data_IF_543218607014
#
_entry.id   IF_543218607014
#
_cell.length_a   1.000
_cell.length_b   1.000
_cell.length_c   1.000
_cell.angle_alpha   90.00
_cell.angle_beta   90.00
_cell.angle_gamma   90.00
#
_symmetry.space_group_name_H-M   'P 1'
#
loop_
_entity.id
_entity.type
_entity.pdbx_description
1 polymer ?
#
# COMPACT_ATOMS: atom_id res chain seq x y z
N UNK A 1 9.83 -0.21 21.70
CA UNK A 1 8.65 0.20 22.21
C UNK A 1 7.55 -0.79 22.77
N UNK A 2 6.39 -0.94 23.49
CA UNK A 2 5.27 -1.48 23.97
C UNK A 2 4.12 -1.41 22.42
N UNK A 3 4.13 -2.48 22.22
CA UNK A 3 3.12 -2.24 20.94
C UNK A 3 1.45 -1.86 21.68
N UNK A 4 0.93 -1.14 21.24
CA UNK A 4 -0.28 -0.34 21.16
C UNK A 4 -1.12 -1.13 20.15
N UNK A 5 -1.89 -1.86 21.37
CA UNK A 5 -3.43 -2.58 20.48
C UNK A 5 -3.97 -1.61 19.61
N UNK A 6 -4.48 -2.38 18.45
CA UNK A 6 -4.64 -1.61 17.25
C UNK A 6 -5.63 -2.60 16.62
N UNK A 7 -6.94 -1.80 16.70
CA UNK A 7 -7.84 -2.89 15.65
C UNK A 7 -7.99 -3.07 14.20
N UNK A 8 -7.26 -1.58 13.89
CA UNK A 8 -7.17 -1.68 12.46
C UNK A 8 -5.81 -2.43 11.98
N UNK A 9 -4.85 -2.88 12.36
CA UNK A 9 -3.60 -3.62 11.94
C UNK A 9 -4.23 -5.22 12.78
N UNK A 10 -4.84 -5.56 13.41
CA UNK A 10 -5.44 -7.18 13.89
C UNK A 10 -5.58 -7.86 12.77
N UNK A 11 -6.06 -7.64 11.65
CA UNK A 11 -5.99 -8.61 10.68
C UNK A 11 -5.21 -8.84 10.00
N UNK A 12 -3.66 -8.33 10.51
CA UNK A 12 -2.08 -8.54 10.00
C UNK A 12 -1.76 -10.27 10.62
N UNK A 13 -3.13 -10.66 11.63
CA UNK A 13 -2.48 -12.17 12.46
C UNK A 13 -3.04 -12.74 11.46
N UNK A 14 -3.56 -12.67 10.42
CA UNK A 14 -4.16 -13.39 9.93
C UNK A 14 -3.81 -14.05 8.47
N UNK A 15 -2.78 -12.71 8.15
CA UNK A 15 -1.75 -12.94 6.81
C UNK A 15 -0.71 -14.23 7.62
N UNK A 16 -0.49 -14.54 5.55
CA UNK A 16 0.50 -15.63 5.87
C UNK A 16 1.90 -14.82 5.77
N UNK A 17 3.10 -15.41 5.78
CA UNK A 17 4.54 -14.99 5.93
C UNK A 17 4.49 -14.23 5.11
N UNK A 18 4.38 -15.27 3.54
CA UNK A 18 4.61 -14.15 2.08
C UNK A 18 4.25 -13.12 2.16
N UNK A 19 2.76 -12.61 2.43
CA UNK A 19 2.02 -11.57 2.78
C UNK A 19 2.51 -10.60 3.48
N UNK A 20 3.40 -10.75 4.25
CA UNK A 20 3.71 -9.91 5.92
C UNK A 20 5.39 -9.68 5.26
N UNK A 21 5.57 -10.34 4.40
CA UNK A 21 7.45 -10.34 4.45
C UNK A 21 7.45 -8.52 3.15
N UNK A 22 6.31 -8.19 2.80
CA UNK A 22 6.70 -6.81 1.94
C UNK A 22 6.29 -5.94 2.92
N UNK A 23 5.73 -5.76 3.87
CA UNK A 23 5.71 -5.11 5.58
C UNK A 23 6.82 -4.89 6.18
N UNK A 24 7.04 -6.13 6.53
CA UNK A 24 8.48 -6.17 6.65
C UNK A 24 9.47 -5.75 6.24
N UNK A 25 9.99 -5.70 4.88
CA UNK A 25 10.97 -4.85 4.19
C UNK A 25 10.83 -3.42 4.18
N UNK A 26 9.28 -2.92 4.00
CA UNK A 26 9.08 -1.41 3.88
C UNK A 26 9.85 -1.43 5.15
N UNK A 27 9.90 -1.79 6.09
CA UNK A 27 9.95 -1.15 7.64
C UNK A 27 11.28 -1.30 7.96
N UNK A 28 12.48 -2.22 7.00
CA UNK A 28 13.62 -2.92 7.87
C UNK A 28 14.60 -2.29 6.48
N UNK A 29 14.28 -2.09 5.22
CA UNK A 29 15.28 -1.92 4.29
C UNK A 29 14.85 -0.85 3.12
N UNK A 30 15.86 -0.11 3.08
CA UNK A 30 15.83 1.47 2.41
C UNK A 30 15.84 1.10 0.99
N UNK A 31 15.52 2.21 0.42
CA UNK A 31 15.91 1.92 -1.47
C UNK A 31 16.97 1.49 -2.00
N UNK A 32 18.35 1.53 -1.32
CA UNK A 32 19.55 1.09 -1.14
C UNK A 32 19.71 -0.25 -1.30
N UNK A 33 18.69 -1.04 -0.70
CA UNK A 33 18.78 -2.31 0.12
C UNK A 33 19.37 -2.36 1.57
N UNK A 34 19.84 -1.32 1.53
CA UNK A 34 20.44 -1.18 3.21
C UNK A 34 19.80 -1.22 4.21
N UNK A 35 20.11 -2.38 5.68
CA UNK A 35 19.43 -1.70 6.74
C UNK A 35 18.97 -0.18 7.10
N UNK A 36 17.68 0.05 7.21
CA UNK A 36 17.71 1.61 8.03
C UNK A 36 18.25 1.50 8.98
N UNK A 37 18.92 2.46 9.47
CA UNK A 37 19.55 3.13 10.76
C UNK A 37 18.86 2.87 11.77
N UNK A 38 17.42 2.99 11.80
CA UNK A 38 17.02 3.31 12.95
C UNK A 38 15.70 1.85 13.21
N UNK A 39 15.81 0.78 12.23
CA UNK A 39 14.89 -0.15 12.63
C UNK A 39 15.12 -1.17 13.82
N UNK A 40 14.17 -1.88 14.16
CA UNK A 40 14.68 -2.34 15.86
C UNK A 40 14.08 -4.18 15.30
N UNK A 41 13.45 -4.50 14.45
CA UNK A 41 12.42 -6.00 13.72
C UNK A 41 13.89 -6.63 13.63
N UNK A 42 15.04 -6.68 13.32
CA UNK A 42 15.55 -7.33 12.70
C UNK A 42 16.52 -7.65 14.15
N UNK A 43 16.63 -6.64 14.94
CA UNK A 43 17.20 -6.82 16.27
C UNK A 43 16.17 -8.00 17.51
N UNK A 44 15.45 -7.78 17.36
CA UNK A 44 14.05 -8.38 17.90
C UNK A 44 14.00 -9.76 18.45
N UNK A 45 13.98 -10.21 19.42
CA UNK A 45 14.09 -11.67 19.95
C UNK A 45 13.05 -12.96 19.09
N UNK A 46 12.05 -11.73 18.56
CA UNK A 46 11.03 -12.57 17.70
C UNK A 46 11.69 -13.21 16.23
N UNK A 47 12.37 -12.24 15.80
CA UNK A 47 12.86 -12.16 14.50
C UNK A 47 14.32 -13.48 14.55
N UNK A 48 14.66 -13.65 15.76
CA UNK A 48 15.92 -13.61 16.11
C UNK A 48 15.66 -15.49 16.18
N UNK A 49 14.28 -15.62 16.52
CA UNK A 49 13.64 -17.46 17.05
C UNK A 49 12.84 -17.66 15.51
N UNK A 50 12.25 -16.45 14.91
CA UNK A 50 11.46 -17.23 13.89
C UNK A 50 11.71 -17.00 12.48
N UNK A 51 12.51 -16.33 12.40
CA UNK A 51 13.56 -15.96 10.80
C UNK A 51 12.38 -15.40 9.95
N UNK A 52 12.14 -16.09 8.97
CA UNK A 52 11.52 -15.40 7.64
C UNK A 52 9.79 -15.99 7.63
N UNK A 53 9.74 -16.74 9.32
CA UNK A 53 8.53 -16.86 9.62
C UNK A 53 7.46 -15.50 9.99
N UNK A 54 7.23 -15.03 9.04
CA UNK A 54 6.80 -13.16 9.77
C UNK A 54 5.35 -13.62 10.04
N UNK A 55 4.25 -14.59 9.98
CA UNK A 55 3.36 -14.74 10.59
C UNK A 55 3.56 -15.01 12.22
N UNK A 56 4.24 -15.60 12.72
CA UNK A 56 4.48 -16.01 13.77
C UNK A 56 5.07 -14.56 14.67
N UNK A 57 4.95 -13.47 14.43
CA UNK A 57 5.68 -12.27 14.89
C UNK A 57 5.06 -10.61 14.10
N UNK A 58 3.81 -11.12 13.83
CA UNK A 58 2.98 -9.97 13.10
C UNK A 58 2.86 -8.60 14.21
N UNK A 59 2.28 -8.68 15.17
CA UNK A 59 2.59 -8.21 16.51
C UNK A 59 3.66 -7.11 16.53
N UNK A 60 4.72 -8.15 16.38
CA UNK A 60 6.11 -7.10 16.40
C UNK A 60 6.51 -6.13 14.93
N UNK A 61 5.64 -6.65 13.77
CA UNK A 61 5.98 -6.11 13.06
C UNK A 61 4.93 -4.70 12.65
N UNK A 62 3.44 -5.35 13.45
CA UNK A 62 3.05 -4.06 13.55
C UNK A 62 3.50 -2.92 14.21
N UNK A 63 4.22 -3.38 15.54
CA UNK A 63 4.55 -2.26 16.63
C UNK A 63 5.75 -1.25 16.15
N UNK A 64 6.61 -2.25 14.79
CA UNK A 64 7.71 -1.57 14.44
C UNK A 64 7.20 -0.23 13.19
N UNK A 65 5.83 -0.43 12.72
CA UNK A 65 4.99 0.33 12.24
C UNK A 65 4.94 1.76 12.56
N UNK A 66 4.16 1.27 14.58
CA UNK A 66 3.78 2.20 15.12
C UNK A 66 5.15 3.22 15.62
N UNK A 67 6.19 2.45 15.97
CA UNK A 67 7.45 2.69 16.20
C UNK A 67 7.59 4.44 14.71
N UNK A 68 7.75 3.58 13.78
CA UNK A 68 8.27 4.92 12.56
C UNK A 68 6.87 6.01 12.48
N UNK A 69 5.72 5.73 12.79
CA UNK A 69 4.72 6.58 13.00
C UNK A 69 5.05 7.56 14.59
N UNK A 70 5.38 7.39 15.04
CA UNK A 70 5.90 7.98 16.54
C UNK A 70 6.65 8.77 16.48
N UNK A 71 7.97 8.30 16.19
CA UNK A 71 9.02 9.24 15.06
C UNK A 71 8.99 10.11 14.06
N UNK A 72 7.95 10.22 13.17
CA UNK A 72 7.23 10.96 12.10
C UNK A 72 6.52 12.25 12.74
N UNK A 73 5.86 12.58 13.70
CA UNK A 73 4.47 13.29 13.71
C UNK A 73 4.88 13.65 15.40
N UNK A 74 5.10 14.88 15.13
CA UNK A 74 5.88 16.31 16.08
C UNK A 74 4.89 16.40 17.39
N UNK A 75 3.24 15.98 17.29
CA UNK A 75 2.66 15.72 18.27
C UNK A 75 2.36 14.02 18.62
N UNK A 76 3.35 13.54 19.55
CA UNK A 76 2.69 13.16 20.59
C UNK A 76 2.99 12.29 21.67
N UNK A 77 2.84 12.05 22.78
CA UNK A 77 3.16 11.54 24.24
C UNK A 77 4.64 10.78 24.02
N UNK A 78 5.56 11.39 24.75
CA UNK A 78 6.78 10.72 25.11
C UNK A 78 6.38 9.27 25.71
N UNK A 79 6.38 8.28 25.31
CA UNK A 79 6.15 6.32 25.64
C UNK A 79 5.03 5.25 24.98
N UNK A 80 4.36 6.06 24.17
CA UNK A 80 3.27 4.73 23.82
C UNK A 80 2.80 4.79 22.41
N UNK A 81 2.52 3.64 21.63
CA UNK A 81 2.42 3.33 20.01
C UNK A 81 1.43 4.85 19.55
N UNK A 82 1.69 4.66 18.35
CA UNK A 82 0.31 5.64 17.86
C UNK A 82 -0.20 4.71 16.97
N UNK A 83 -1.67 4.57 16.65
CA UNK A 83 -2.54 4.29 15.87
C UNK A 83 -2.33 4.40 14.47
N UNK A 84 -2.51 3.13 13.74
CA UNK A 84 -2.83 2.77 12.31
C UNK A 84 -3.07 4.07 11.97
N UNK A 85 -4.35 4.36 12.26
CA UNK A 85 -5.22 5.67 12.14
C UNK A 85 -4.75 7.15 12.01
N UNK A 86 -4.26 7.24 13.42
CA UNK A 86 -3.45 8.43 13.20
C UNK A 86 -2.29 8.04 11.86
N UNK A 87 -1.26 7.79 12.31
CA UNK A 87 -0.07 7.38 10.94
C UNK A 87 -0.59 7.73 9.45
N UNK A 88 -1.76 7.18 9.34
CA UNK A 88 -2.31 6.92 8.01
C UNK A 88 -3.11 8.50 7.64
N UNK A 89 -3.51 9.14 8.77
CA UNK A 89 -3.73 10.42 8.74
C UNK A 89 -2.89 11.42 8.31
N UNK A 90 -1.64 11.27 9.11
CA UNK A 90 -0.75 11.98 8.81
C UNK A 90 0.17 11.83 7.71
N UNK A 91 0.02 10.91 7.03
CA UNK A 91 0.64 10.30 5.71
C UNK A 91 -0.56 10.67 4.77
N UNK A 92 -2.10 10.84 5.03
CA UNK A 92 -2.85 11.55 3.93
C UNK A 92 -2.82 13.23 4.05
N UNK A 93 -2.45 13.63 5.07
CA UNK A 93 -2.20 14.90 5.25
C UNK A 93 -0.98 15.42 4.51
N UNK A 94 0.11 14.66 4.72
CA UNK A 94 1.47 14.93 3.74
C UNK A 94 1.41 14.93 2.09
N UNK A 95 0.40 13.80 2.13
CA UNK A 95 0.05 13.55 0.45
C UNK A 95 -1.13 14.50 0.09
N UNK A 96 -1.43 15.27 0.59
CA UNK A 96 -2.55 16.21 0.43
C UNK A 96 -3.98 15.63 -0.33
N UNK A 97 -4.31 14.34 0.54
CA UNK A 97 -5.22 13.77 0.21
C UNK A 97 -6.34 14.55 1.55
N UNK A 98 -7.44 14.59 0.03
CA UNK A 98 -8.77 14.69 1.14
C UNK A 98 -9.14 14.06 1.94
N UNK A 99 -9.46 14.32 3.14
CA UNK A 99 -10.61 13.10 3.87
C UNK A 99 -10.56 13.38 4.54
N UNK A 100 -11.81 12.43 5.76
CA UNK A 100 -12.23 13.22 6.80
C UNK A 100 -11.97 11.99 8.10
N UNK A 101 -10.92 12.42 9.11
CA UNK A 101 -10.51 11.48 9.87
C UNK A 101 -11.91 10.86 11.19
N UNK A 102 -12.99 11.26 11.00
CA UNK A 102 -14.31 10.45 11.54
C UNK A 102 -14.59 9.11 10.71
N UNK A 103 -14.31 9.17 9.69
CA UNK A 103 -14.55 7.81 8.93
C UNK A 103 -13.45 6.63 8.64
N UNK A 104 -14.25 5.61 8.43
CA UNK A 104 -13.41 4.26 8.53
C UNK A 104 -12.08 3.90 8.48
N UNK A 105 -11.28 3.66 8.44
CA UNK A 105 -9.95 3.65 8.12
C UNK A 105 -9.59 3.16 6.87
N UNK A 106 -10.36 2.16 6.06
CA UNK A 106 -10.63 1.23 4.75
C UNK A 106 -11.23 2.89 4.09
N UNK A 107 -11.79 3.44 4.00
CA UNK A 107 -12.30 4.81 3.40
C UNK A 107 -11.05 6.05 3.27
N UNK A 108 -10.35 5.85 4.35
CA UNK A 108 -9.11 6.93 4.21
C UNK A 108 -7.86 6.13 3.52
N UNK A 109 -7.77 4.90 3.40
CA UNK A 109 -7.20 4.29 2.37
C UNK A 109 -7.63 4.01 1.28
N UNK A 110 -8.72 4.30 1.22
CA UNK A 110 -8.78 4.46 -0.42
C UNK A 110 -9.14 5.71 -0.89
N UNK A 111 -9.22 6.69 -0.10
CA UNK A 111 -8.59 7.74 -0.25
C UNK A 111 -7.35 8.29 -0.70
N UNK A 112 -6.10 7.47 -0.01
CA UNK A 112 -5.02 7.70 -0.55
C UNK A 112 -4.92 6.89 -1.19
N UNK A 113 -5.11 6.11 -1.80
CA UNK A 113 -4.60 5.33 -3.10
C UNK A 113 -5.25 5.95 -3.91
N UNK A 114 -6.01 6.35 -3.95
CA UNK A 114 -6.94 7.24 -5.28
C UNK A 114 -6.60 8.68 -5.51
N UNK A 115 -5.50 9.09 -4.91
CA UNK A 115 -4.91 10.48 -4.59
C UNK A 115 -3.33 9.92 -5.19
N UNK A 116 -2.92 9.16 -4.59
CA UNK A 116 -1.97 8.65 -5.17
C UNK A 116 -1.65 8.23 -7.14
N UNK A 117 -3.08 7.54 -7.48
CA UNK A 117 -3.29 6.87 -8.71
C UNK A 117 -3.91 8.00 -9.57
N UNK A 118 -4.41 9.27 -8.74
CA UNK A 118 -4.73 10.78 -9.53
C UNK A 118 -3.56 11.23 -9.93
N UNK A 119 -2.67 11.65 -9.20
CA UNK A 119 -1.30 12.36 -9.37
C UNK A 119 -0.60 11.75 -10.69
N UNK A 120 -0.46 10.39 -10.71
CA UNK A 120 -0.09 9.23 -11.84
C UNK A 120 -0.56 9.37 -12.86
N UNK A 121 -1.59 9.50 -13.15
CA UNK A 121 -2.84 9.72 -14.42
C UNK A 121 -2.33 11.26 -14.93
N UNK A 122 -1.93 11.93 -13.90
CA UNK A 122 -1.94 13.48 -14.01
C UNK A 122 -0.47 13.71 -14.91
N UNK A 123 0.76 12.76 -14.27
CA UNK A 123 1.92 12.87 -15.04
C UNK A 123 2.16 12.00 -16.27
N UNK A 124 1.34 10.88 -16.55
CA UNK A 124 1.55 9.99 -17.65
C UNK A 124 1.01 10.81 -18.75
N UNK A 125 1.60 10.37 -20.60
CA UNK A 125 0.71 10.77 -21.24
C UNK A 125 -0.30 10.02 -21.69
N UNK A 126 -0.45 10.62 -22.85
CA UNK A 126 -1.90 9.70 -23.40
C UNK A 126 -1.79 8.90 -23.98
N UNK A 127 -0.49 8.16 -24.72
CA UNK A 127 0.21 6.65 -24.91
C UNK A 127 -0.40 5.59 -23.73
N UNK A 128 0.46 6.35 -22.70
CA UNK A 128 0.55 5.84 -21.45
C UNK A 128 -0.76 5.95 -20.68
N UNK A 129 -1.47 6.17 -20.91
CA UNK A 129 -2.71 6.79 -19.63
C UNK A 129 -3.67 5.46 -20.70
N UNK A 130 -3.79 5.28 -21.69
CA UNK A 130 -4.38 4.38 -22.74
C UNK A 130 -4.08 2.81 -22.46
N UNK A 131 -3.03 2.81 -22.52
CA UNK A 131 -2.32 1.90 -22.17
C UNK A 131 -2.71 0.87 -20.59
N UNK A 132 -2.67 1.89 -19.71
CA UNK A 132 -2.89 1.72 -18.19
C UNK A 132 -4.36 1.07 -18.41
N UNK A 133 -5.35 1.85 -19.02
CA UNK A 133 -6.40 1.89 -19.01
C UNK A 133 -7.25 0.48 -20.00
N UNK A 134 -6.81 -0.05 -20.84
CA UNK A 134 -6.85 -0.99 -21.50
C UNK A 134 -5.84 -2.18 -21.00
N UNK A 135 -5.12 -2.30 -20.11
CA UNK A 135 -4.83 -3.17 -19.46
C UNK A 135 -5.71 -3.81 -17.66
N UNK A 136 -6.06 -2.64 -17.40
CA UNK A 136 -7.38 -2.60 -16.26
C UNK A 136 -8.38 -3.02 -16.71
N UNK A 137 -9.08 -3.23 -18.02
CA UNK A 137 -9.98 -3.92 -19.14
C UNK A 137 -11.04 -2.72 -18.65
N UNK A 138 -11.19 -1.72 -18.25
CA UNK A 138 -12.02 -0.51 -18.60
C UNK A 138 -13.00 -0.81 -19.81
N UNK A 139 -13.77 -1.03 -20.00
CA UNK A 139 -14.41 -1.62 -20.78
C UNK A 139 -14.95 0.39 -21.37
N UNK A 140 -14.58 0.55 -22.61
CA UNK A 140 -14.80 1.70 -23.80
C UNK A 140 -13.29 2.59 -23.67
N UNK A 141 -12.43 2.49 -23.71
CA UNK A 141 -11.20 3.16 -24.09
C UNK A 141 -11.03 3.77 -25.41
N UNK A 142 -11.93 2.78 -26.52
CA UNK A 142 -11.49 3.43 -28.00
C UNK A 142 -11.87 4.92 -28.82
N UNK A 143 -12.46 5.74 -27.87
CA UNK A 143 -13.19 6.91 -27.76
C UNK A 143 -12.81 8.07 -26.79
N UNK A 144 -12.01 7.97 -26.09
CA UNK A 144 -11.84 9.00 -24.85
C UNK A 144 -10.94 9.70 -24.55
N UNK A 145 -10.77 11.37 -24.54
CA UNK A 145 -9.70 11.59 -24.34
C UNK A 145 -9.02 11.47 -23.05
N UNK A 146 -7.97 11.34 -22.74
CA UNK A 146 -7.03 11.22 -21.68
C UNK A 146 -7.73 12.04 -20.16
N UNK A 147 -8.52 13.01 -20.06
CA UNK A 147 -8.66 13.70 -18.95
C UNK A 147 -10.15 12.74 -18.73
N UNK A 148 -10.94 12.08 -19.79
CA UNK A 148 -12.32 11.25 -19.56
C UNK A 148 -12.26 9.83 -18.99
N UNK A 149 -10.55 9.45 -19.87
CA UNK A 149 -10.07 8.35 -18.81
C UNK A 149 -9.57 8.34 -17.60
N UNK A 150 -9.17 9.64 -17.20
CA UNK A 150 -8.86 9.41 -16.05
C UNK A 150 -9.59 9.62 -14.71
N UNK A 151 -10.95 10.14 -15.34
CA UNK A 151 -12.01 10.77 -14.40
C UNK A 151 -12.44 9.27 -14.43
N UNK A 152 -12.65 8.43 -15.18
CA UNK A 152 -13.27 6.83 -15.61
C UNK A 152 -12.42 6.32 -14.76
N UNK A 153 -11.51 6.04 -14.90
CA UNK A 153 -10.62 5.11 -13.98
C UNK A 153 -10.43 5.42 -12.14
N UNK A 154 -10.81 6.78 -11.93
CA UNK A 154 -10.64 7.04 -10.94
C UNK A 154 -11.84 7.19 -10.13
N UNK A 155 -12.78 7.17 -11.27
CA UNK A 155 -14.48 6.89 -10.43
C UNK A 155 -14.45 5.63 -10.14
N UNK A 156 -14.17 4.75 -11.17
CA UNK A 156 -14.09 3.43 -10.90
C UNK A 156 -13.46 2.45 -9.89
N UNK A 157 -12.15 3.52 -9.22
CA UNK A 157 -11.59 3.25 -8.28
C UNK A 157 -12.21 3.66 -6.91
N UNK A 158 -12.98 4.96 -7.10
CA UNK A 158 -14.14 5.32 -6.01
C UNK A 158 -14.83 4.81 -5.64
N UNK A 159 -15.58 3.96 -6.56
CA UNK A 159 -17.39 3.41 -6.78
C UNK A 159 -16.89 1.83 -6.04
N UNK A 160 -15.88 1.32 -5.84
CA UNK A 160 -15.41 0.60 -4.70
C UNK A 160 -15.93 -1.17 -4.92
N UNK A 161 -15.62 -1.44 -6.29
CA UNK A 161 -16.18 -3.03 -7.23
C UNK A 161 -14.72 -3.71 -6.99
N UNK A 162 -15.20 -5.15 -7.74
CA UNK A 162 -14.17 -6.36 -8.07
C UNK A 162 -12.52 -5.63 -8.34
N UNK A 163 -12.73 -4.60 -9.43
CA UNK A 163 -11.86 -3.69 -9.85
C UNK A 163 -11.13 -2.70 -9.44
N UNK A 164 -11.69 -2.34 -8.39
CA UNK A 164 -10.97 -1.20 -7.58
C UNK A 164 -9.72 -2.07 -7.02
N UNK A 165 -9.40 -3.23 -6.57
CA UNK A 165 -8.76 -4.00 -6.29
C UNK A 165 -7.52 -3.97 -7.14
N UNK A 166 -7.95 -4.67 -8.26
CA UNK A 166 -6.71 -4.84 -9.62
C UNK A 166 -5.95 -3.03 -9.51
N UNK A 167 -6.47 -2.27 -9.34
CA UNK A 167 -6.11 -1.30 -10.07
C UNK A 167 -5.35 -0.73 -8.57
N UNK A 168 -5.80 -0.53 -7.68
CA UNK A 168 -4.94 -0.75 -6.03
C UNK A 168 -3.12 -1.48 -5.80
N UNK A 169 -3.81 -3.19 -6.28
CA UNK A 169 -2.61 -4.16 -6.04
C UNK A 169 -1.33 -3.77 -7.21
N UNK A 170 -1.91 -3.47 -8.41
CA UNK A 170 -0.77 -2.70 -9.59
C UNK A 170 0.07 -1.22 -8.96
N UNK A 171 -0.97 -0.39 -8.08
CA UNK A 171 -0.09 0.76 -7.47
C UNK A 171 0.36 0.53 -6.71
N UNK A 172 0.46 -0.18 -5.13
CA UNK A 172 0.59 -0.69 -4.66
C UNK A 172 2.06 -1.85 -5.24
N UNK A 173 2.36 -2.38 -6.11
CA UNK A 173 3.56 -3.47 -6.69
C UNK A 173 4.34 -2.11 -7.79
N UNK A 174 3.46 -0.80 -7.89
CA UNK A 174 4.85 -0.37 -8.32
C UNK A 174 5.18 0.38 -7.63
N UNK A 175 4.87 0.64 -6.37
CA UNK A 175 5.34 1.63 -5.04
C UNK A 175 6.38 0.52 -4.08
N UNK A 176 6.05 -0.32 -4.13
CA UNK A 176 6.90 -1.58 -3.52
C UNK A 176 8.26 -1.99 -4.24
N UNK A 177 8.07 -2.25 -5.49
CA UNK A 177 9.29 -2.48 -6.88
C UNK A 177 10.18 -0.81 -6.09
N UNK A 178 9.67 0.01 -5.85
CA UNK A 178 10.76 1.06 -6.00
C UNK A 178 11.17 1.05 -4.41
N UNK A 179 10.32 0.39 -3.56
CA UNK A 179 11.36 0.58 -1.80
C UNK A 179 11.73 -0.64 -1.46
N UNK A 180 11.84 -1.64 -2.27
CA UNK A 180 11.96 -3.00 -2.09
C UNK A 180 13.35 -3.58 -3.04
N UNK A 181 13.37 -3.16 -4.49
CA UNK A 181 13.90 -3.47 -5.40
C UNK A 181 13.03 -4.49 -6.39
N UNK A 182 12.06 -5.54 -5.91
CA UNK A 182 11.59 -6.33 -6.10
C UNK A 182 10.27 -5.84 -5.97
N UNK A 183 9.46 -6.63 -7.10
CA UNK A 183 7.55 -6.31 -6.58
C UNK A 183 7.53 -6.89 -5.18
N UNK A 184 5.92 -6.54 -4.81
CA UNK A 184 4.87 -7.06 -3.61
C UNK A 184 5.57 -8.81 -4.00
N UNK A 185 5.94 -9.41 -2.75
CA UNK A 185 5.26 -10.97 -2.43
C UNK A 185 4.02 -11.40 -2.08
N UNK A 186 2.87 -10.61 -2.72
CA UNK A 186 1.86 -10.86 -2.60
C UNK A 186 1.27 -12.40 -3.73
N UNK A 187 1.99 -12.84 -3.10
CA UNK A 187 1.35 -14.12 -3.61
C UNK A 187 -0.14 -14.98 -3.71
N UNK A 188 -0.35 -15.56 -4.88
CA UNK A 188 -2.02 -15.87 -4.76
C UNK A 188 -2.46 -15.45 -5.95
N UNK A 189 -1.81 -15.10 -7.46
CA UNK A 189 -2.53 -15.47 -8.13
C UNK A 189 -2.36 -14.63 -9.80
N UNK A 190 -2.78 -15.16 -10.64
CA UNK A 190 -2.62 -15.99 -12.33
C UNK A 190 -2.05 -14.01 -12.77
N UNK A 191 -2.06 -13.30 -11.97
CA UNK A 191 -2.09 -11.48 -12.44
C UNK A 191 -1.00 -10.98 -12.54
N UNK A 192 0.35 -12.37 -11.96
CA UNK A 192 1.79 -11.59 -11.32
C UNK A 192 2.68 -12.17 -12.17
N UNK A 193 2.19 -12.71 -13.62
CA UNK A 193 3.37 -13.23 -14.25
C UNK A 193 2.79 -11.97 -15.80
N UNK A 194 1.85 -10.90 -15.61
CA UNK A 194 1.55 -9.93 -16.96
C UNK A 194 2.65 -8.35 -16.48
N UNK A 195 2.13 -8.89 -15.12
CA UNK A 195 2.74 -7.15 -14.43
C UNK A 195 4.60 -7.34 -14.91
N UNK A 196 5.17 -7.90 -14.94
CA UNK A 196 6.86 -7.91 -15.43
C UNK A 196 7.03 -7.60 -16.63
N UNK A 197 6.18 -7.44 -17.68
CA UNK A 197 6.21 -6.72 -18.96
C UNK A 197 6.24 -5.31 -18.81
N UNK A 198 5.04 -4.59 -17.81
CA UNK A 198 4.91 -3.75 -17.73
C UNK A 198 5.89 -2.63 -17.31
N UNK A 199 7.37 -2.93 -17.02
CA UNK A 199 8.20 -2.54 -16.09
C UNK A 199 8.62 -1.16 -17.33
N UNK A 200 8.54 -1.22 -18.37
CA UNK A 200 9.30 0.02 -18.82
C UNK A 200 7.91 1.23 -19.46
N UNK A 201 6.54 0.87 -19.11
CA UNK A 201 6.12 1.59 -20.09
C UNK A 201 4.87 2.89 -18.02
N UNK A 202 3.88 2.85 -18.98
CA UNK A 202 3.04 3.88 -18.12
C UNK A 202 3.13 4.22 -16.40
N UNK A 203 3.05 2.85 -16.01
CA UNK A 203 2.79 2.75 -14.26
C UNK A 203 4.43 2.74 -13.59
N UNK A 204 5.46 2.58 -14.50
CA UNK A 204 6.70 3.48 -13.69
C UNK A 204 7.01 4.80 -13.31
N UNK A 205 6.03 6.09 -14.15
CA UNK A 205 5.59 7.18 -13.91
C UNK A 205 5.29 7.59 -12.30
N UNK A 206 4.54 6.62 -11.75
CA UNK A 206 3.73 6.75 -10.25
C UNK A 206 4.89 6.84 -9.77
N UNK A 207 6.06 6.02 -9.65
CA UNK A 207 7.22 6.03 -9.49
C UNK A 207 8.14 7.49 -8.95
N UNK A 208 8.02 7.94 -10.23
CA UNK A 208 8.86 9.09 -10.10
C UNK A 208 8.09 10.20 -9.29
N UNK A 209 6.85 10.93 -10.00
CA UNK A 209 5.83 11.99 -9.29
C UNK A 209 5.79 12.10 -8.64
N UNK A 210 4.81 10.86 -7.80
CA UNK A 210 4.31 10.84 -6.46
C UNK A 210 5.89 11.15 -5.30
N UNK A 211 7.30 10.68 -5.90
CA UNK A 211 8.33 11.11 -4.87
C UNK A 211 9.27 12.10 -4.70
N UNK A 212 8.64 12.65 -6.57
CA UNK A 212 9.59 13.92 -6.64
C UNK A 212 9.10 15.04 -6.52
N UNK A 213 7.07 14.77 -6.30
CA UNK A 213 6.55 16.18 -5.93
C UNK A 213 6.62 16.30 -4.51
N UNK A 214 6.53 15.48 -3.55
CA UNK A 214 7.02 15.38 -2.03
C UNK A 214 8.10 15.71 -1.71
N UNK A 215 8.32 17.00 -1.43
CA UNK A 215 9.68 16.86 -0.68
C UNK A 215 9.51 16.29 0.55
N UNK A 216 10.30 14.57 0.55
CA UNK A 216 9.90 14.13 2.31
C UNK A 216 10.88 14.53 2.50
N UNK A 217 10.76 15.80 3.56
CA UNK A 217 11.35 16.37 4.74
C UNK A 217 10.95 15.47 5.69
N UNK A 218 11.78 14.43 5.92
CA UNK A 218 11.55 13.33 7.15
C UNK A 218 12.06 12.24 6.81
N UNK A 219 12.96 11.30 7.67
CA UNK A 219 13.56 10.15 7.74
C UNK A 219 12.20 8.96 7.77
N UNK A 220 11.75 9.56 8.43
CA UNK A 220 10.57 8.25 9.13
C UNK A 220 8.98 8.67 7.78
N UNK A 221 8.87 9.42 7.48
CA UNK A 221 8.08 9.86 6.38
C UNK A 221 8.23 8.86 4.60
N UNK A 222 9.35 8.35 5.28
CA UNK A 222 10.26 7.16 3.84
C UNK A 222 10.04 5.98 3.88
N UNK A 223 9.26 6.18 5.67
CA UNK A 223 8.97 4.45 5.71
C UNK A 223 7.59 4.28 6.16
N UNK A 224 6.69 5.37 6.42
CA UNK A 224 5.60 5.28 6.91
C UNK A 224 4.11 5.13 5.72
N UNK A 225 4.92 6.19 4.75
CA UNK A 225 3.99 6.10 3.85
C UNK A 225 3.72 5.01 2.71
N UNK A 226 5.12 4.59 2.50
CA UNK A 226 5.21 3.01 1.93
C UNK A 226 4.46 1.95 2.61
N UNK A 227 4.86 1.67 3.98
CA UNK A 227 3.90 1.10 5.27
C UNK A 227 2.20 1.22 4.92
N UNK A 228 2.19 2.01 4.94
CA UNK A 228 0.15 2.37 4.71
C UNK A 228 0.18 1.95 3.51
N UNK A 229 1.01 2.28 2.16
CA UNK A 229 0.10 1.52 1.08
C UNK A 229 0.26 0.27 0.82
N UNK A 230 1.08 -0.41 1.40
CA UNK A 230 1.57 -1.57 1.73
C UNK A 230 -0.41 -2.23 2.50
N UNK A 231 -0.07 -1.67 3.66
CA UNK A 231 -1.15 -1.97 5.03
C UNK A 231 -2.30 -1.97 4.18
N UNK A 232 -2.92 -0.85 3.60
CA UNK A 232 -3.66 -0.87 2.66
C UNK A 232 -4.32 -2.14 1.77
N UNK A 233 -3.24 -2.27 0.85
CA UNK A 233 -3.07 -3.43 -0.30
C UNK A 233 -3.75 -4.80 0.44
N UNK A 234 -2.69 -4.74 1.36
CA UNK A 234 -3.31 -5.87 2.16
C UNK A 234 -4.69 -6.07 2.53
N UNK A 235 -4.91 -5.21 3.30
CA UNK A 235 -6.21 -5.29 3.35
C UNK A 235 -7.43 -5.44 2.27
N UNK A 236 -6.84 -4.56 1.32
CA UNK A 236 -8.04 -5.11 0.47
C UNK A 236 -7.96 -6.78 -0.20
N UNK A 237 -6.53 -7.30 0.12
CA UNK A 237 -6.21 -8.92 -0.46
C UNK A 237 -7.49 -9.29 0.12
N UNK A 238 -7.13 -9.15 1.80
CA UNK A 238 -8.06 -10.03 2.58
C UNK A 238 -9.85 -9.64 2.63
N UNK A 239 -10.12 -8.53 2.23
CA UNK A 239 -11.35 -8.52 2.04
C UNK A 239 -11.64 -8.94 0.59
N UNK A 240 -11.14 -9.22 -0.54
CA UNK A 240 -11.36 -10.12 -1.74
C UNK A 240 -11.71 -11.46 -1.74
N UNK A 241 -10.43 -11.77 -0.81
CA UNK A 241 -10.18 -13.32 -0.53
C UNK A 241 -11.35 -13.82 0.50
N UNK A 242 -12.28 -12.97 0.85
CA UNK A 242 -12.96 -13.17 1.95
C UNK A 242 -14.61 -13.09 1.07
N UNK A 243 -14.58 -11.82 0.40
CA UNK A 243 -15.65 -11.96 -0.77
C UNK A 243 -15.67 -13.21 -2.22
N UNK A 244 -14.35 -13.44 -2.30
CA UNK A 244 -14.14 -14.65 -3.15
C UNK A 244 -14.57 -16.17 -2.79
N UNK A 245 -14.13 -16.79 -1.27
CA UNK A 245 -15.02 -17.24 -0.28
C UNK A 245 -16.22 -17.56 -0.45
N UNK A 246 -16.95 -16.28 -0.26
CA UNK A 246 -18.32 -16.21 0.14
C UNK A 246 -19.08 -16.30 -0.95
N UNK A 247 -18.50 -15.98 -2.55
CA UNK A 247 -19.13 -16.16 -4.04
C UNK A 247 -18.84 -17.66 -3.95
N UNK A 248 -18.36 -18.43 -3.86
CA UNK A 248 -17.89 -20.20 -4.01
C UNK A 248 -18.55 -20.58 -3.06
N UNK A 249 -19.58 -19.91 -1.75
CA UNK A 249 -20.03 -20.99 -1.02
C UNK A 249 -21.68 -20.80 -1.05
N UNK A 250 -21.95 -19.40 -2.19
CA UNK A 250 -23.48 -19.62 -2.47
C UNK A 250 -23.59 -19.65 -3.91
N UNK A 251 -22.53 -20.25 -4.88
CA UNK A 251 -22.57 -20.89 -5.95
C UNK A 251 -22.58 -22.48 -5.81
N UNK A 252 -22.57 -22.95 -4.23
CA UNK A 252 -22.71 -24.23 -3.93
C UNK A 252 -23.43 -24.66 -3.25
N UNK A 253 -24.34 -24.02 -3.13
CA UNK A 253 -26.02 -24.40 -2.75
C UNK A 253 -26.58 -24.36 -4.10
#
# INVERSE_FOLDING_TARGET
MAYKYDRDLEFLKQLESSDLLDLFEVLVFGKDGEKRHNEKLTSSLEYKRHGDDYAKYAERIAEELQYYGSNSFASFIKGEGVLYKEILCDVCDKLKVNYNKKTETTLIEQNMLSKILERSLEEMDDEEVKEMCDELSIKNTDNLNRQALSAATLTLFKMGGFKSYQLAVIVANAVAKTILGRGLSLAGDQVLTRTLSFLTGPVGWIITGVWTAIDIAGPAYRVTIPACIVVATLRLKTQQANEDKKSLQIESV
#
